data_IF_709088568840
#
_entry.id   IF_709088568840
#
_cell.length_a   1.000
_cell.length_b   1.000
_cell.length_c   1.000
_cell.angle_alpha   90.00
_cell.angle_beta   90.00
_cell.angle_gamma   90.00
#
_symmetry.space_group_name_H-M   'P 1'
#
loop_
_entity.id
_entity.type
_entity.pdbx_description
1 polymer ?
#
# COMPACT_ATOMS: atom_id res chain seq x y z
N UNK A 1 -3.44 2.74 11.24
CA UNK A 1 -2.43 1.74 10.83
C UNK A 1 -1.15 1.65 9.66
N UNK A 2 -1.84 1.52 8.63
CA UNK A 2 -1.53 2.17 7.25
C UNK A 2 -0.92 3.18 7.02
N UNK A 3 -1.44 4.96 8.10
CA UNK A 3 -0.53 6.01 7.56
C UNK A 3 0.34 6.07 9.23
N UNK A 4 0.17 5.59 9.69
CA UNK A 4 1.34 5.16 10.87
C UNK A 4 2.66 4.32 9.85
N UNK A 5 2.26 3.59 9.25
CA UNK A 5 3.16 2.61 8.63
C UNK A 5 3.62 3.59 7.58
N UNK A 6 2.95 4.28 6.71
CA UNK A 6 3.63 4.88 6.17
C UNK A 6 4.86 5.90 6.34
N UNK A 7 4.13 6.84 7.48
CA UNK A 7 5.02 7.68 8.21
C UNK A 7 6.16 6.97 8.31
N UNK A 8 6.07 5.66 9.30
CA UNK A 8 7.68 5.13 9.45
C UNK A 8 8.56 4.98 8.19
N UNK A 9 7.95 4.19 7.71
CA UNK A 9 8.04 4.04 6.03
C UNK A 9 8.87 5.49 5.83
N UNK A 10 8.20 6.51 5.34
CA UNK A 10 9.22 8.01 4.97
C UNK A 10 10.14 8.25 6.19
N UNK A 11 9.76 8.11 7.29
CA UNK A 11 11.37 8.38 8.38
C UNK A 11 12.71 7.73 8.29
N UNK A 12 12.11 6.27 7.55
CA UNK A 12 13.21 5.26 7.59
C UNK A 12 14.20 5.53 6.53
N UNK A 13 13.26 5.92 5.23
CA UNK A 13 13.58 6.02 4.02
C UNK A 13 13.75 4.88 2.99
N UNK A 14 12.57 3.80 3.58
CA UNK A 14 12.41 2.80 3.29
C UNK A 14 11.05 2.69 2.79
N UNK A 15 10.10 2.80 1.53
CA UNK A 15 9.27 1.94 1.41
C UNK A 15 8.29 0.45 1.37
N UNK A 16 9.57 -0.16 1.51
CA UNK A 16 8.93 -1.47 1.51
C UNK A 16 8.71 -2.30 3.18
N UNK A 17 8.98 -1.31 3.37
CA UNK A 17 7.72 -1.69 5.52
C UNK A 17 6.86 -1.57 4.96
N UNK A 18 6.34 -0.97 4.13
CA UNK A 18 5.08 -1.41 3.72
C UNK A 18 4.40 -2.86 2.90
N UNK A 19 5.51 -3.49 2.31
CA UNK A 19 4.85 -4.13 1.56
C UNK A 19 4.53 -5.56 2.01
N UNK A 20 5.41 -5.53 4.10
CA UNK A 20 4.86 -6.85 4.24
C UNK A 20 3.56 -6.66 5.16
N UNK A 21 2.81 -5.31 5.47
CA UNK A 21 2.01 -4.83 6.03
C UNK A 21 0.89 -5.30 4.74
N UNK A 22 0.40 -4.66 3.30
CA UNK A 22 -0.32 -5.30 2.34
C UNK A 22 -0.53 -6.55 2.27
N UNK A 23 0.80 -7.05 2.06
CA UNK A 23 0.57 -8.54 1.88
C UNK A 23 -0.21 -9.40 3.19
N UNK A 24 -0.02 -8.88 4.49
CA UNK A 24 -1.02 -9.43 5.43
C UNK A 24 -2.16 -9.38 5.49
N UNK A 25 -2.70 -8.01 4.77
CA UNK A 25 -3.91 -7.23 4.73
C UNK A 25 -4.59 -8.35 3.42
N UNK A 26 -3.57 -8.89 2.65
CA UNK A 26 -4.38 -9.58 1.16
C UNK A 26 -4.83 -11.18 2.20
N UNK A 27 -4.00 -11.75 2.82
CA UNK A 27 -3.98 -13.03 3.36
C UNK A 27 -5.44 -13.18 4.17
N UNK A 28 -5.46 -12.04 5.27
CA UNK A 28 -6.85 -11.81 6.11
C UNK A 28 -7.91 -11.57 5.27
N UNK A 29 -8.16 -10.49 4.22
CA UNK A 29 -9.02 -10.32 3.31
C UNK A 29 -9.83 -11.51 3.13
N UNK A 30 -8.39 -12.59 2.25
CA UNK A 30 -8.80 -14.07 1.41
C UNK A 30 -9.24 -14.68 2.66
N UNK A 31 -9.25 -15.34 3.84
CA UNK A 31 -9.23 -15.97 5.58
C UNK A 31 -11.00 -15.31 5.46
N UNK A 32 -11.32 -14.24 4.99
CA UNK A 32 -12.37 -13.96 5.11
C UNK A 32 -13.62 -14.48 4.16
N UNK A 33 -12.83 -14.96 3.19
CA UNK A 33 -13.60 -15.16 1.45
C UNK A 33 -13.55 -13.65 0.92
N UNK A 34 -12.73 -12.26 1.09
CA UNK A 34 -13.56 -10.91 0.36
C UNK A 34 -12.87 -11.42 -0.96
N UNK A 35 -13.70 -10.62 -1.92
CA UNK A 35 -13.21 -10.70 -3.37
C UNK A 35 -11.57 -9.90 -2.97
N UNK A 36 -10.64 -10.45 -4.05
CA UNK A 36 -9.07 -10.16 -3.94
C UNK A 36 -9.26 -8.21 -4.34
N UNK A 37 -10.39 -8.27 -4.90
CA UNK A 37 -10.68 -6.52 -5.73
C UNK A 37 -10.82 -5.73 -4.58
N UNK A 38 -11.13 -6.39 -3.70
CA UNK A 38 -11.76 -5.77 -2.07
C UNK A 38 -10.29 -4.32 -2.09
N UNK A 39 -9.16 -5.81 -1.81
CA UNK A 39 -7.70 -5.02 -1.56
C UNK A 39 -7.37 -3.77 -2.73
N UNK A 40 -7.59 -4.06 -3.68
CA UNK A 40 -6.64 -3.50 -4.97
C UNK A 40 -7.99 -2.17 -5.19
N UNK A 41 -9.19 -2.46 -4.98
CA UNK A 41 -9.84 -0.83 -4.61
C UNK A 41 -9.70 -0.17 -3.61
N UNK A 42 -9.41 -0.78 -2.48
CA UNK A 42 -9.31 0.08 -1.03
C UNK A 42 -7.90 1.17 -1.97
N UNK A 43 -6.83 0.24 -2.47
CA UNK A 43 -5.82 0.74 -2.28
C UNK A 43 -5.43 1.74 -3.41
N UNK A 44 -6.17 1.67 -4.22
CA UNK A 44 -6.80 2.72 -5.48
C UNK A 44 -7.33 3.98 -5.16
N UNK A 45 -8.48 3.63 -3.92
CA UNK A 45 -9.12 4.81 -3.58
C UNK A 45 -8.21 6.00 -3.01
N UNK A 46 -7.27 4.83 -2.15
CA UNK A 46 -6.11 5.69 -1.20
C UNK A 46 -5.15 6.28 -1.92
N UNK A 47 -5.05 5.53 -3.16
CA UNK A 47 -3.85 6.20 -4.11
C UNK A 47 -4.89 7.38 -4.68
N UNK A 48 -5.74 7.54 -5.04
CA UNK A 48 -6.59 8.87 -5.77
C UNK A 48 -6.20 9.76 -4.26
N UNK A 49 -7.00 9.73 -3.34
CA UNK A 49 -7.13 10.86 -2.11
C UNK A 49 -5.31 11.11 -2.05
N UNK A 50 -4.11 10.33 -1.82
CA UNK A 50 -2.97 10.66 -1.70
C UNK A 50 -2.51 11.85 -2.79
N UNK A 51 -2.73 11.47 -3.84
CA UNK A 51 -2.44 12.34 -5.19
C UNK A 51 -3.34 13.56 -5.02
N UNK A 52 -4.74 13.57 -4.39
CA UNK A 52 -4.67 15.26 -4.44
C UNK A 52 -4.33 15.71 -2.79
N UNK A 53 -4.29 15.21 -2.13
CA UNK A 53 -3.58 15.90 -1.05
C UNK A 53 -1.52 16.18 -0.68
N UNK A 54 -1.03 15.00 -1.31
CA UNK A 54 0.47 14.86 -0.89
C UNK A 54 1.26 15.26 -2.17
N UNK A 55 1.84 16.35 -1.88
CA UNK A 55 3.04 17.43 -2.65
C UNK A 55 4.48 16.31 -2.19
N UNK A 56 5.61 16.80 -2.76
CA UNK A 56 6.99 16.97 -3.08
C UNK A 56 7.70 15.94 -2.46
N UNK A 57 8.24 16.02 -1.58
CA UNK A 57 8.75 14.38 -1.14
C UNK A 57 7.60 13.34 -0.64
N UNK A 58 6.64 13.84 -0.53
CA UNK A 58 5.38 12.84 -0.04
C UNK A 58 4.73 12.05 -0.96
N UNK A 59 5.06 12.66 -2.62
CA UNK A 59 4.79 12.01 -3.81
C UNK A 59 5.25 10.21 -3.78
N UNK A 60 6.32 10.26 -3.05
CA UNK A 60 6.95 8.71 -3.07
C UNK A 60 5.90 7.78 -2.62
N UNK A 61 4.98 8.37 -2.14
CA UNK A 61 3.91 7.26 -1.17
C UNK A 61 2.98 7.12 -2.29
N UNK A 62 2.40 7.90 -3.56
CA UNK A 62 1.84 8.00 -4.59
C UNK A 62 2.37 7.45 -5.27
N UNK A 63 3.36 7.49 -5.83
CA UNK A 63 3.81 6.80 -6.91
C UNK A 63 3.86 5.13 -6.21
N UNK A 64 4.50 4.65 -4.77
CA UNK A 64 4.04 3.15 -4.01
C UNK A 64 2.40 2.93 -4.42
N UNK A 65 1.65 3.41 -4.07
CA UNK A 65 0.40 3.43 -3.62
C UNK A 65 -0.38 3.17 -5.34
N UNK A 66 0.35 3.64 -6.22
CA UNK A 66 0.11 3.24 -7.53
C UNK A 66 0.29 1.83 -7.79
N UNK A 67 1.86 1.83 -8.13
CA UNK A 67 2.20 0.42 -7.98
C UNK A 67 1.37 -1.04 -7.25
N UNK A 68 0.88 -0.40 -5.58
CA UNK A 68 0.70 -1.29 -5.16
C UNK A 68 -0.87 -1.91 -5.20
N UNK A 69 -1.43 -0.82 -5.92
CA UNK A 69 -3.04 -0.72 -6.20
C UNK A 69 -3.02 -1.11 -7.91
N UNK A 70 -2.01 -1.71 -8.26
CA UNK A 70 -1.78 -2.47 -9.89
C UNK A 70 -1.86 -3.70 -9.35
N UNK A 71 -1.17 -4.07 -8.64
CA UNK A 71 -0.83 -5.78 -8.30
C UNK A 71 -0.15 -5.71 -7.04
N UNK A 72 -0.94 -5.95 -5.57
CA UNK A 72 -1.04 -6.60 -4.41
C UNK A 72 0.20 -7.39 -4.14
N UNK A 73 0.06 -8.42 -5.33
CA UNK A 73 0.71 -9.61 -4.77
C UNK A 73 2.28 -9.53 -5.64
N UNK A 74 3.10 -8.27 -6.08
CA UNK A 74 4.52 -8.43 -6.26
C UNK A 74 5.49 -8.07 -5.11
N UNK A 75 4.85 -7.83 -4.02
CA UNK A 75 5.13 -7.29 -2.65
C UNK A 75 6.24 -8.31 -1.77
N UNK A 76 5.13 -10.38 -2.62
CA UNK A 76 5.53 -10.81 -1.74
C UNK A 76 7.48 -11.75 -2.15
N UNK A 77 7.74 -11.54 -3.08
CA UNK A 77 9.01 -11.92 -3.14
C UNK A 77 10.02 -11.65 -3.14
N UNK A 78 10.48 -10.94 -2.05
CA UNK A 78 12.21 -10.41 -1.45
C UNK A 78 11.81 -11.21 -0.22
N UNK A 79 11.97 -12.71 -0.02
CA UNK A 79 12.73 -13.31 0.43
C UNK A 79 14.19 -13.57 0.74
#
# INVERSE_FOLDING_TARGET
HLSRDIYAALTFGDIEFLSAEIAWAEKLLLNYSMPPETLRNYLHAYHLAAAEFLEGPAELVVDWLFEVSKNPALISTAA
#
